data_IF_692738046454
#
_entry.id   IF_692738046454
#
_cell.length_a   1.000
_cell.length_b   1.000
_cell.length_c   1.000
_cell.angle_alpha   90.00
_cell.angle_beta   90.00
_cell.angle_gamma   90.00
#
_symmetry.space_group_name_H-M   'P 1'
#
loop_
_entity.id
_entity.type
_entity.pdbx_description
1 polymer ?
#
# COMPACT_ATOMS: atom_id res chain seq x y z
N UNK A 1 -46.75 44.92 -19.28
CA UNK A 1 -47.39 43.60 -19.40
C UNK A 1 -47.93 42.39 -18.69
N UNK A 2 -47.57 42.45 -17.46
CA UNK A 2 -48.03 41.60 -16.60
C UNK A 2 -49.78 42.60 -15.60
N UNK A 3 -49.41 43.62 -16.25
CA UNK A 3 -51.08 44.17 -15.15
C UNK A 3 -51.82 44.47 -16.12
N UNK A 4 -51.82 44.63 -17.57
CA UNK A 4 -52.81 44.33 -18.53
C UNK A 4 -53.37 43.22 -18.72
N UNK A 5 -52.47 41.88 -18.63
CA UNK A 5 -53.12 40.33 -18.40
C UNK A 5 -53.97 40.41 -17.53
N UNK A 6 -54.07 41.20 -15.68
CA UNK A 6 -54.44 40.73 -14.60
C UNK A 6 -56.05 41.06 -14.98
N UNK A 7 -55.93 42.63 -15.03
CA UNK A 7 -57.60 43.10 -15.79
C UNK A 7 -58.57 42.00 -16.39
N UNK A 8 -57.86 41.30 -17.64
CA UNK A 8 -58.56 40.57 -18.22
C UNK A 8 -59.61 39.22 -18.24
N UNK A 9 -59.04 39.06 -16.36
CA UNK A 9 -59.53 37.85 -15.43
C UNK A 9 -61.22 38.43 -14.74
N UNK A 10 -62.06 37.33 -15.64
CA UNK A 10 -63.08 37.45 -14.65
C UNK A 10 -63.23 37.22 -12.94
N UNK A 11 -64.30 38.17 -11.99
CA UNK A 11 -63.73 38.23 -10.74
C UNK A 11 -63.38 36.68 -10.04
N UNK A 12 -64.18 36.19 -10.44
CA UNK A 12 -63.93 34.57 -9.95
C UNK A 12 -62.69 33.82 -10.17
N UNK A 13 -62.23 33.91 -11.37
CA UNK A 13 -60.57 33.18 -11.31
C UNK A 13 -59.97 34.52 -10.67
N UNK A 14 -59.56 36.02 -10.58
CA UNK A 14 -58.63 36.92 -9.78
C UNK A 14 -58.89 36.33 -8.44
N UNK A 15 -59.80 35.80 -7.96
CA UNK A 15 -60.25 35.11 -6.24
C UNK A 15 -59.46 34.16 -5.86
N UNK A 16 -59.36 32.93 -7.12
CA UNK A 16 -58.88 31.41 -7.21
C UNK A 16 -57.60 31.49 -6.88
N UNK A 17 -57.05 33.05 -8.22
CA UNK A 17 -55.44 32.65 -8.35
C UNK A 17 -55.59 33.58 -7.07
N UNK A 18 -55.53 34.38 -6.63
CA UNK A 18 -55.16 35.24 -5.43
C UNK A 18 -54.80 34.53 -3.92
N UNK A 19 -55.80 33.35 -4.02
CA UNK A 19 -55.80 32.52 -2.82
C UNK A 19 -54.93 31.02 -3.66
N UNK A 20 -54.48 30.96 -4.47
CA UNK A 20 -53.49 29.79 -4.80
C UNK A 20 -52.17 30.40 -4.81
N UNK A 21 -51.76 31.51 -5.17
CA UNK A 21 -50.52 32.10 -5.40
C UNK A 21 -49.74 32.09 -3.84
N UNK A 22 -50.24 32.34 -3.11
CA UNK A 22 -49.60 32.10 -2.02
C UNK A 22 -49.05 30.62 -1.45
N UNK A 23 -49.86 29.87 -1.29
CA UNK A 23 -49.71 28.56 -1.87
C UNK A 23 -48.68 28.05 -2.30
N UNK A 24 -48.27 28.12 -3.78
CA UNK A 24 -47.34 27.92 -5.04
C UNK A 24 -46.48 28.03 -4.25
N UNK A 25 -46.25 29.53 -3.97
CA UNK A 25 -45.20 30.13 -3.53
C UNK A 25 -44.31 29.72 -2.51
N UNK A 26 -45.15 29.10 -1.66
CA UNK A 26 -44.71 28.38 0.35
C UNK A 26 -44.00 26.81 -0.41
N UNK A 27 -44.72 25.98 -1.68
CA UNK A 27 -44.43 24.73 -2.12
C UNK A 27 -43.01 25.26 -2.79
N UNK A 28 -42.93 26.09 -3.65
CA UNK A 28 -41.55 26.17 -4.74
C UNK A 28 -40.80 26.63 -3.48
N UNK A 29 -40.98 27.37 -2.18
CA UNK A 29 -39.90 27.70 -1.40
C UNK A 29 -39.39 26.07 -0.63
N UNK A 30 -40.37 25.53 -0.51
CA UNK A 30 -39.96 24.25 0.27
C UNK A 30 -39.01 23.59 -0.73
N UNK A 31 -39.70 23.44 -2.30
CA UNK A 31 -38.79 22.78 -3.14
C UNK A 31 -37.21 23.25 -3.63
N UNK A 32 -37.14 24.47 -2.88
CA UNK A 32 -35.55 24.93 -3.21
C UNK A 32 -35.28 24.70 -2.19
N UNK A 33 -35.35 24.78 -0.55
CA UNK A 33 -35.02 24.35 0.24
C UNK A 33 -34.61 23.12 0.26
N UNK A 34 -35.06 22.00 -0.34
CA UNK A 34 -34.73 20.62 -0.28
C UNK A 34 -34.33 20.27 -1.42
N UNK A 35 -33.98 21.17 -2.41
CA UNK A 35 -32.63 20.87 -3.41
C UNK A 35 -31.72 21.59 -3.00
N UNK A 36 -31.49 22.39 -2.13
CA UNK A 36 -30.29 23.03 -1.87
C UNK A 36 -29.95 22.40 -0.87
N UNK A 37 -30.42 21.50 0.01
CA UNK A 37 -30.58 20.35 1.08
C UNK A 37 -29.52 19.29 0.25
N UNK A 38 -30.34 18.96 -0.75
CA UNK A 38 -29.25 17.66 -1.40
C UNK A 38 -28.29 18.29 -1.95
N UNK A 39 -28.13 19.11 -2.54
CA UNK A 39 -26.96 20.00 -3.73
C UNK A 39 -25.98 20.18 -2.61
N UNK A 40 -26.41 20.48 -0.82
CA UNK A 40 -25.27 20.82 0.32
C UNK A 40 -24.75 19.46 0.46
N UNK A 41 -25.14 18.55 0.58
CA UNK A 41 -24.84 16.81 0.59
C UNK A 41 -24.80 16.37 -0.19
N UNK A 42 -24.48 16.36 -1.07
CA UNK A 42 -23.69 15.49 -2.26
C UNK A 42 -22.37 16.29 -2.80
N UNK A 43 -22.35 17.71 -2.84
CA UNK A 43 -21.14 17.89 -2.83
C UNK A 43 -20.01 17.61 -1.64
N UNK A 44 -20.49 17.39 -0.44
CA UNK A 44 -19.82 17.10 1.30
C UNK A 44 -19.62 15.64 0.70
N UNK A 45 -20.23 14.80 0.25
CA UNK A 45 -19.90 13.29 0.20
C UNK A 45 -18.83 13.29 -1.36
N UNK A 46 -18.90 14.14 -1.61
CA UNK A 46 -17.71 13.80 -3.41
C UNK A 46 -16.05 14.39 -2.52
N UNK A 47 -16.36 15.75 -1.55
CA UNK A 47 -15.34 15.88 -1.28
C UNK A 47 -14.74 14.86 -0.04
N UNK A 48 -15.48 14.36 0.30
CA UNK A 48 -14.87 12.97 1.49
C UNK A 48 -14.30 11.80 0.40
N UNK A 49 -14.82 11.26 -0.93
CA UNK A 49 -14.33 10.74 -1.64
C UNK A 49 -12.95 11.22 -2.19
N UNK A 50 -12.99 12.43 -2.06
CA UNK A 50 -11.66 13.14 -3.07
C UNK A 50 -10.85 13.29 -1.89
N UNK A 51 -11.16 13.50 -0.42
CA UNK A 51 -9.90 13.61 0.05
C UNK A 51 -9.18 12.21 0.67
N UNK A 52 -10.39 10.94 0.68
CA UNK A 52 -10.09 9.27 0.57
C UNK A 52 -9.14 8.94 -0.29
N UNK A 53 -9.20 9.63 -1.56
CA UNK A 53 -8.36 8.83 -2.77
C UNK A 53 -7.53 9.59 -2.73
N UNK A 54 -7.15 11.20 -2.19
CA UNK A 54 -5.48 11.42 -2.29
C UNK A 54 -4.80 11.02 -1.25
N UNK A 55 -5.71 10.85 0.53
CA UNK A 55 -4.87 9.86 1.61
C UNK A 55 -3.82 8.83 1.12
N UNK A 56 -5.20 7.86 0.19
CA UNK A 56 -4.74 6.48 -0.78
C UNK A 56 -3.63 6.48 -1.38
N UNK A 57 -3.66 7.29 -2.56
CA UNK A 57 -2.48 8.13 -2.87
C UNK A 57 -1.11 8.28 -2.66
N UNK A 58 -1.25 8.96 -1.41
CA UNK A 58 -0.35 9.59 -0.94
C UNK A 58 0.08 8.28 -0.10
N UNK A 59 -0.19 7.48 0.81
CA UNK A 59 -0.18 6.46 1.12
C UNK A 59 0.78 5.51 0.47
N UNK A 60 0.44 4.80 -0.98
CA UNK A 60 0.59 4.58 -1.73
C UNK A 60 2.51 5.08 -2.63
N UNK A 61 2.23 5.99 -2.38
CA UNK A 61 3.78 7.04 -3.28
C UNK A 61 4.65 6.75 -1.73
N UNK A 62 4.33 6.97 -0.78
CA UNK A 62 5.08 6.72 0.59
C UNK A 62 5.50 5.27 0.71
N UNK A 63 4.74 4.37 0.75
CA UNK A 63 5.41 3.03 0.85
C UNK A 63 5.86 2.28 -0.46
N UNK A 64 5.84 2.79 -1.64
CA UNK A 64 6.42 2.89 -2.61
C UNK A 64 8.12 3.46 -2.61
N UNK A 65 8.27 4.42 -2.18
CA UNK A 65 9.50 5.15 -2.00
C UNK A 65 10.20 4.26 -0.78
N UNK A 66 9.66 4.03 -0.16
CA UNK A 66 9.99 3.23 1.19
C UNK A 66 10.80 1.82 0.79
N UNK A 67 9.97 1.56 -0.09
CA UNK A 67 10.14 0.03 -0.35
C UNK A 67 11.74 0.09 -1.26
N UNK A 68 11.69 1.38 -2.23
CA UNK A 68 12.70 1.60 -3.15
C UNK A 68 13.70 1.80 -2.59
N UNK A 69 13.74 2.76 -0.87
CA UNK A 69 14.82 2.71 -0.36
C UNK A 69 15.67 1.32 0.27
N UNK A 70 14.81 0.87 0.81
CA UNK A 70 15.39 -0.71 1.30
C UNK A 70 15.71 -1.16 0.24
N UNK A 71 15.11 -2.04 -1.02
CA UNK A 71 15.76 -2.26 -2.34
C UNK A 71 17.18 -1.80 -2.68
N UNK A 72 17.22 -0.55 -3.15
CA UNK A 72 18.90 0.11 -2.69
C UNK A 72 19.77 -0.25 -2.16
N UNK A 73 19.25 -0.51 -0.16
CA UNK A 73 20.14 -0.96 1.00
C UNK A 73 20.57 -1.96 0.78
N UNK A 74 19.20 -3.29 0.31
CA UNK A 74 20.02 -4.63 -0.42
C UNK A 74 20.72 -4.93 -1.36
N UNK A 75 20.51 -4.14 -2.55
CA UNK A 75 21.37 -4.09 -3.34
C UNK A 75 22.63 -3.84 -3.49
N UNK A 76 23.40 -3.02 -2.10
CA UNK A 76 24.20 -2.47 -1.92
C UNK A 76 25.00 -3.49 -0.69
N UNK A 77 24.19 -4.55 0.23
CA UNK A 77 24.56 -5.89 0.62
C UNK A 77 24.96 -6.43 -0.34
N UNK A 78 24.02 -7.02 -1.32
CA UNK A 78 23.84 -7.83 -2.31
C UNK A 78 25.31 -7.85 -2.60
N UNK A 79 25.42 -6.71 -3.21
CA UNK A 79 26.84 -6.19 -4.13
C UNK A 79 28.05 -6.23 -3.26
N UNK A 80 28.12 -6.49 -1.86
CA UNK A 80 29.38 -6.72 -0.99
C UNK A 80 29.29 -8.21 -0.84
N UNK A 81 28.47 -8.42 -0.49
CA UNK A 81 28.59 -10.09 -0.56
C UNK A 81 28.81 -10.97 -1.93
N UNK A 82 28.74 -10.25 -2.76
CA UNK A 82 28.94 -10.51 -4.40
C UNK A 82 30.48 -10.37 -4.27
N UNK A 83 31.19 -9.58 -3.98
CA UNK A 83 32.54 -9.18 -4.03
C UNK A 83 33.26 -9.71 -2.71
N UNK A 84 32.89 -10.35 -1.82
CA UNK A 84 33.39 -11.51 -0.63
C UNK A 84 34.07 -10.37 0.37
N UNK A 85 33.20 -8.85 0.34
CA UNK A 85 34.03 -7.64 0.80
C UNK A 85 33.03 -8.31 2.62
N UNK A 86 31.75 -9.21 2.54
CA UNK A 86 31.33 -9.15 3.75
C UNK A 86 31.22 -10.53 3.79
N UNK A 87 31.85 -11.28 4.63
CA UNK A 87 31.39 -12.70 5.07
C UNK A 87 30.02 -13.25 5.91
N UNK A 88 30.18 -14.46 6.14
CA UNK A 88 29.07 -14.78 7.12
C UNK A 88 28.15 -13.96 8.25
N UNK A 89 29.41 -13.81 9.08
CA UNK A 89 29.47 -12.98 10.38
C UNK A 89 29.10 -11.32 10.01
N UNK A 90 29.80 -10.93 9.24
CA UNK A 90 29.86 -9.37 8.63
C UNK A 90 28.37 -9.38 8.18
N UNK A 91 27.56 -10.34 7.42
CA UNK A 91 26.02 -10.11 7.08
C UNK A 91 25.02 -10.18 7.81
N UNK A 92 25.23 -10.99 9.10
CA UNK A 92 24.38 -11.06 9.96
C UNK A 92 24.81 -9.95 10.80
N UNK A 93 25.70 -9.17 10.99
CA UNK A 93 25.69 -7.61 11.76
C UNK A 93 25.25 -6.81 10.96
N UNK A 94 25.39 -6.87 9.69
CA UNK A 94 24.49 -5.90 9.12
C UNK A 94 23.02 -6.04 9.02
N UNK A 95 22.52 -7.50 8.66
CA UNK A 95 21.51 -7.94 8.59
C UNK A 95 20.31 -7.70 9.72
N UNK A 96 21.21 -7.51 10.93
CA UNK A 96 20.72 -7.55 12.43
C UNK A 96 20.39 -5.36 12.55
N UNK A 97 21.48 -4.95 11.99
CA UNK A 97 21.61 -3.88 12.04
C UNK A 97 19.75 -3.16 11.06
N UNK A 98 20.42 -3.66 9.83
CA UNK A 98 19.26 -3.26 8.78
C UNK A 98 17.51 -3.70 9.38
N UNK A 99 17.45 -4.90 9.88
CA UNK A 99 16.35 -5.61 10.72
C UNK A 99 15.72 -4.97 11.70
N UNK A 100 16.63 -4.21 12.76
CA UNK A 100 16.99 -3.13 14.34
C UNK A 100 16.11 -2.08 13.58
N UNK A 101 16.84 -1.42 12.43
CA UNK A 101 16.65 -0.15 11.85
C UNK A 101 15.02 -0.24 11.02
N UNK A 102 14.38 -0.86 10.80
CA UNK A 102 13.30 -1.22 9.94
C UNK A 102 12.21 -2.10 10.80
N UNK A 103 11.39 -1.83 11.25
CA UNK A 103 10.47 -2.94 11.50
C UNK A 103 9.53 -3.42 10.73
N UNK A 104 9.27 -3.05 9.59
CA UNK A 104 8.72 -3.43 8.36
C UNK A 104 9.72 -4.91 7.82
N UNK A 105 10.89 -4.68 7.96
CA UNK A 105 11.81 -6.10 7.98
C UNK A 105 11.71 -7.00 8.86
N UNK A 106 11.39 -8.35 8.65
CA UNK A 106 11.08 -9.00 9.44
C UNK A 106 12.36 -10.32 9.51
N UNK A 107 12.51 -10.25 8.00
CA UNK A 107 13.90 -11.38 8.18
C UNK A 107 14.77 -10.95 7.00
N UNK A 108 16.34 -11.54 6.62
CA UNK A 108 17.13 -11.16 5.90
C UNK A 108 17.73 -12.53 5.60
N UNK A 109 17.59 -13.46 4.83
CA UNK A 109 18.43 -14.48 4.41
C UNK A 109 19.30 -14.52 2.79
N UNK A 110 20.69 -15.31 3.09
CA UNK A 110 21.33 -15.17 2.08
C UNK A 110 21.27 -16.65 1.53
N UNK A 111 21.20 -16.46 0.55
CA UNK A 111 21.02 -18.09 -0.12
C UNK A 111 21.73 -18.30 -1.27
N UNK A 112 22.38 -19.26 -1.23
CA UNK A 112 23.33 -19.21 -2.61
C UNK A 112 23.02 -19.79 -3.92
N UNK A 113 23.37 -20.35 -4.78
CA UNK A 113 23.40 -20.70 -6.20
C UNK A 113 22.44 -22.37 -6.45
N UNK A 114 22.96 -23.30 -5.08
CA UNK A 114 22.69 -24.44 -5.28
C UNK A 114 21.11 -24.24 -4.36
N UNK A 115 20.75 -23.21 -3.86
CA UNK A 115 19.61 -22.66 -3.10
C UNK A 115 19.63 -23.12 -1.67
N UNK A 116 20.48 -23.19 -1.39
CA UNK A 116 21.00 -23.54 0.54
C UNK A 116 21.72 -22.05 1.06
N UNK A 117 20.89 -22.67 1.98
CA UNK A 117 20.44 -21.19 3.01
C UNK A 117 22.35 -20.68 3.62
N UNK A 118 22.67 -19.81 3.66
CA UNK A 118 24.16 -19.44 3.67
C UNK A 118 24.25 -18.69 5.37
N UNK A 119 23.22 -18.02 5.15
CA UNK A 119 23.48 -16.85 6.39
C UNK A 119 21.71 -16.59 6.77
N UNK A 120 21.34 -16.15 7.85
CA UNK A 120 20.08 -15.56 8.02
C UNK A 120 19.79 -15.07 9.29
N UNK A 121 19.22 -14.13 9.28
CA UNK A 121 19.12 -13.04 10.68
C UNK A 121 17.55 -12.81 10.68
N UNK A 122 17.08 -12.80 11.96
CA UNK A 122 15.27 -12.59 12.01
C UNK A 122 15.00 -11.14 13.31
N UNK A 123 13.94 -10.86 12.74
CA UNK A 123 13.41 -9.80 13.74
C UNK A 123 13.04 -10.56 14.93
N UNK A 124 12.52 -9.68 16.34
CA UNK A 124 12.14 -10.54 17.30
C UNK A 124 10.29 -10.50 17.04
N UNK A 125 9.76 -10.20 16.09
CA UNK A 125 8.59 -10.47 16.15
C UNK A 125 7.78 -11.85 14.74
N UNK A 126 9.16 -12.71 14.66
CA UNK A 126 9.07 -13.82 13.48
C UNK A 126 8.70 -14.86 14.33
N UNK A 127 7.77 -15.52 13.54
CA UNK A 127 7.15 -16.81 14.97
C UNK A 127 8.05 -17.97 14.15
N UNK A 128 8.58 -18.52 15.34
CA UNK A 128 9.81 -19.57 14.76
C UNK A 128 9.30 -20.81 13.55
N UNK A 129 8.02 -21.32 13.41
CA UNK A 129 7.61 -21.82 12.23
C UNK A 129 7.71 -21.58 11.20
N UNK A 130 8.18 -20.56 10.50
CA UNK A 130 8.26 -19.56 9.52
C UNK A 130 10.08 -19.67 9.05
N UNK A 131 10.80 -19.99 9.89
CA UNK A 131 11.96 -19.67 9.62
C UNK A 131 12.88 -20.43 8.40
N UNK A 132 13.69 -19.84 8.03
CA UNK A 132 14.65 -20.72 7.08
C UNK A 132 15.52 -20.64 7.57
N UNK A 133 15.87 -21.99 8.18
CA UNK A 133 17.22 -22.50 8.51
C UNK A 133 18.44 -22.47 8.50
N UNK A 134 19.54 -22.27 9.34
CA UNK A 134 20.93 -22.84 7.95
C UNK A 134 21.05 -23.85 7.43
N UNK A 135 21.57 -23.94 6.02
CA UNK A 135 21.91 -24.95 5.64
C UNK A 135 20.79 -25.98 5.17
N UNK A 136 19.73 -25.26 5.07
CA UNK A 136 18.28 -25.58 4.70
C UNK A 136 18.60 -25.48 3.26
N UNK A 137 18.00 -26.42 2.13
CA UNK A 137 17.72 -26.36 1.15
C UNK A 137 16.03 -25.86 1.12
N UNK A 138 16.21 -24.67 0.19
CA UNK A 138 14.55 -23.97 -0.04
C UNK A 138 13.72 -25.26 -1.10
N UNK A 139 12.82 -25.57 -0.87
CA UNK A 139 11.26 -26.20 -1.60
C UNK A 139 10.68 -25.59 -1.80
N UNK A 140 9.70 -24.52 -0.67
CA UNK A 140 8.75 -23.88 -1.07
C UNK A 140 8.41 -23.22 -2.33
N UNK A 141 7.49 -23.52 -2.81
CA UNK A 141 7.18 -23.28 -4.19
C UNK A 141 7.56 -21.60 -4.94
N UNK A 142 6.87 -21.23 -4.01
CA UNK A 142 6.61 -19.58 -4.28
C UNK A 142 8.09 -19.07 -4.18
N UNK A 143 8.89 -19.75 -3.07
CA UNK A 143 10.49 -18.92 -2.81
C UNK A 143 11.69 -19.30 -4.13
N UNK A 144 10.93 -21.08 -4.69
CA UNK A 144 11.39 -21.47 -5.91
C UNK A 144 11.53 -20.06 -7.28
N UNK A 145 10.00 -20.34 -7.24
CA UNK A 145 9.37 -19.13 -8.76
C UNK A 145 10.50 -17.59 -8.46
N UNK A 146 10.30 -16.83 -7.04
CA UNK A 146 11.31 -16.13 -6.79
C UNK A 146 12.42 -15.66 -7.32
N UNK A 147 12.89 -17.24 -6.75
CA UNK A 147 14.57 -17.07 -7.36
C UNK A 147 14.59 -17.37 -8.48
N UNK A 148 14.13 -18.19 -9.22
CA UNK A 148 14.54 -18.29 -10.88
C UNK A 148 14.10 -17.22 -11.45
N UNK A 149 13.11 -16.79 -11.11
CA UNK A 149 12.84 -14.87 -11.45
C UNK A 149 13.97 -14.20 -11.18
N UNK A 150 14.64 -13.94 -10.01
CA UNK A 150 15.48 -13.18 -9.70
C UNK A 150 16.87 -13.56 -10.35
N UNK A 151 17.05 -14.95 -10.41
CA UNK A 151 18.67 -15.41 -11.65
C UNK A 151 18.30 -15.24 -12.61
N UNK A 152 17.23 -15.44 -13.72
CA UNK A 152 17.26 -15.46 -15.06
C UNK A 152 17.06 -13.38 -15.50
N UNK A 153 16.43 -12.75 -14.43
CA UNK A 153 15.91 -11.29 -14.67
C UNK A 153 17.36 -10.49 -14.42
N UNK A 154 18.76 -10.93 -13.51
CA UNK A 154 19.10 -10.32 -13.13
C UNK A 154 19.42 -8.98 -11.97
N UNK A 155 17.72 -8.78 -11.59
CA UNK A 155 17.20 -7.78 -11.03
C UNK A 155 16.29 -8.02 -9.98
N UNK A 156 16.09 -6.99 -8.64
CA UNK A 156 15.81 -7.62 -7.83
C UNK A 156 13.33 -7.50 -8.28
N UNK A 157 13.14 -8.63 -7.33
CA UNK A 157 11.89 -9.38 -7.91
C UNK A 157 11.25 -9.45 -6.81
N UNK A 158 10.30 -8.81 -6.38
CA UNK A 158 9.04 -8.68 -5.75
C UNK A 158 8.02 -9.92 -5.70
N UNK A 159 7.36 -10.72 -4.76
CA UNK A 159 6.62 -11.77 -5.05
C UNK A 159 4.97 -11.02 -5.20
N UNK A 160 4.45 -11.50 -4.94
CA UNK A 160 2.89 -11.26 -4.72
C UNK A 160 2.63 -11.07 -3.06
N UNK A 161 1.83 -10.48 -2.21
CA UNK A 161 1.44 -10.65 -1.07
C UNK A 161 0.95 -11.57 -0.74
N UNK A 162 2.23 -12.88 -0.07
CA UNK A 162 1.79 -13.83 0.66
C UNK A 162 0.92 -13.89 2.01
N UNK A 163 -0.08 -14.04 2.15
CA UNK A 163 -1.00 -14.60 3.44
C UNK A 163 -1.36 -15.95 3.41
N UNK A 164 -1.25 -16.50 4.73
CA UNK A 164 -1.46 -17.70 5.27
C UNK A 164 -2.64 -17.35 6.27
N UNK A 165 -3.22 -18.65 6.47
CA UNK A 165 -4.27 -18.59 7.25
C UNK A 165 -4.15 -18.39 8.77
N UNK A 166 -3.04 -18.31 8.96
CA UNK A 166 -2.19 -18.32 10.49
C UNK A 166 -1.13 -17.26 10.53
N UNK A 167 -0.82 -16.47 9.30
CA UNK A 167 0.09 -15.81 9.81
C UNK A 167 -0.09 -14.21 8.69
N UNK A 168 0.43 -13.18 9.64
CA UNK A 168 0.16 -12.06 8.83
C UNK A 168 0.74 -11.89 7.22
N UNK A 169 0.06 -10.97 6.59
CA UNK A 169 0.71 -10.81 5.24
C UNK A 169 1.94 -10.74 5.30
N UNK A 170 2.74 -11.45 3.88
CA UNK A 170 4.42 -10.87 4.34
C UNK A 170 4.63 -10.62 2.54
N UNK A 171 5.69 -9.68 2.47
CA UNK A 171 5.58 -9.08 1.32
C UNK A 171 7.42 -10.20 0.99
N UNK A 172 7.81 -10.88 0.06
CA UNK A 172 9.30 -10.60 -0.33
C UNK A 172 9.22 -10.09 -1.00
N UNK A 173 11.35 -9.93 -1.20
CA UNK A 173 11.74 -8.95 -2.07
C UNK A 173 13.53 -9.86 -2.31
N UNK A 174 13.31 -10.86 -3.68
CA UNK A 174 14.54 -11.53 -4.07
C UNK A 174 15.78 -10.20 -4.41
N UNK A 175 16.73 -10.16 -3.56
CA UNK A 175 17.84 -9.25 -4.45
C UNK A 175 19.01 -10.42 -5.12
N UNK A 176 19.26 -10.62 -6.34
CA UNK A 176 20.33 -11.14 -6.98
C UNK A 176 21.71 -10.77 -6.53
N UNK A 177 22.63 -11.49 -6.08
CA UNK A 177 24.05 -11.22 -5.79
C UNK A 177 24.65 -11.44 -7.53
N UNK A 178 25.28 -10.85 -7.81
CA UNK A 178 26.47 -10.76 -8.78
C UNK A 178 27.74 -11.24 -7.90
N UNK A 179 28.74 -12.59 -8.41
CA UNK A 179 29.98 -12.84 -8.03
C UNK A 179 30.89 -12.70 -9.44
N UNK A 180 31.34 -11.88 -9.72
CA UNK A 180 32.47 -11.52 -10.89
C UNK A 180 31.69 -11.20 -12.21
N UNK A 181 30.49 -10.95 -12.17
CA UNK A 181 29.72 -10.59 -13.47
C UNK A 181 28.48 -12.39 -13.61
N UNK A 182 28.72 -13.09 -12.45
CA UNK A 182 27.93 -14.28 -12.56
C UNK A 182 26.88 -14.32 -11.07
N UNK A 183 25.55 -14.82 -11.64
CA UNK A 183 24.74 -15.22 -10.85
C UNK A 183 25.65 -15.76 -9.20
N UNK A 184 25.64 -15.17 -8.02
CA UNK A 184 25.95 -15.69 -6.84
C UNK A 184 25.14 -15.95 -6.02
N UNK A 185 23.83 -16.24 -6.27
CA UNK A 185 22.57 -16.69 -5.36
C UNK A 185 21.93 -14.99 -5.12
N UNK A 186 21.54 -15.18 -4.22
CA UNK A 186 20.22 -14.07 -3.48
C UNK A 186 19.96 -13.63 -2.26
N UNK A 187 19.90 -12.11 -1.81
CA UNK A 187 19.46 -11.95 -0.68
C UNK A 187 17.64 -11.94 -0.32
N UNK A 188 17.18 -12.91 0.42
CA UNK A 188 15.61 -12.67 0.39
C UNK A 188 15.59 -11.78 1.51
N UNK A 189 14.53 -11.04 1.30
CA UNK A 189 13.84 -10.09 3.02
C UNK A 189 12.27 -10.29 2.51
N UNK A 190 12.02 -10.60 3.86
CA UNK A 190 10.41 -10.65 4.01
C UNK A 190 10.09 -9.01 5.09
N UNK A 191 9.16 -8.91 4.71
CA UNK A 191 8.54 -7.64 4.85
C UNK A 191 7.06 -7.87 5.58
N UNK A 192 7.04 -7.12 6.87
CA UNK A 192 5.57 -7.44 7.25
C UNK A 192 4.66 -6.41 6.54
N UNK A 193 3.41 -6.79 5.88
CA UNK A 193 2.68 -5.66 5.11
C UNK A 193 2.01 -4.80 6.35
N UNK A 194 1.49 -5.55 7.25
CA UNK A 194 0.91 -4.66 8.31
C UNK A 194 2.30 -3.69 8.69
N UNK A 195 3.44 -4.18 9.16
CA UNK A 195 4.22 -2.78 9.41
C UNK A 195 4.08 -1.88 8.09
N UNK A 196 4.13 -2.62 6.94
CA UNK A 196 4.24 -1.68 5.89
C UNK A 196 3.28 -0.37 6.46
N UNK A 197 2.12 -0.82 5.94
CA UNK A 197 0.71 0.26 6.35
C UNK A 197 0.80 1.12 7.56
N UNK A 198 1.70 0.57 8.00
CA UNK A 198 1.32 1.02 10.05
C UNK A 198 2.04 2.08 10.11
N UNK A 199 3.24 2.06 9.15
CA UNK A 199 4.48 3.16 9.55
C UNK A 199 4.50 3.78 8.38
N UNK A 200 4.32 3.20 7.50
CA UNK A 200 3.70 4.16 6.15
C UNK A 200 2.52 5.20 6.16
N UNK A 201 1.65 4.68 6.47
CA UNK A 201 0.67 5.55 6.31
C UNK A 201 0.52 7.17 7.85
N UNK A 202 0.06 7.70 7.46
CA UNK A 202 0.15 8.98 8.73
C UNK A 202 -0.89 8.20 9.36
N UNK A 203 -0.75 8.76 10.80
CA UNK A 203 -1.47 7.85 12.03
C UNK A 203 -3.25 8.67 11.61
N UNK A 204 -3.56 9.76 11.29
CA UNK A 204 -4.59 10.71 11.25
C UNK A 204 -5.71 9.55 10.34
N UNK A 205 -4.87 8.51 9.06
CA UNK A 205 -5.95 7.81 8.56
C UNK A 205 -5.90 6.27 8.98
N UNK A 206 -5.75 6.17 9.98
CA UNK A 206 -5.74 4.24 10.83
C UNK A 206 -6.37 4.59 11.94
N UNK A 207 -7.39 6.29 12.28
CA UNK A 207 -8.11 6.32 12.87
C UNK A 207 -10.01 6.10 12.64
#
# INVERSE_FOLDING_TARGET
MWQTWWRGLSPSRQDRYAAIAPLVAVVMFFIAIVAAFWYLRSEELEREREAMRRDVEYAQQRIRLRLSERQEQLMRLARDVGNQDVDKNGFNDRADTLISQYAELQALTWIDTARQVRATQFGPSVAAENLLTLDEVIQKKELLELFEMARDLQQPVFSQPLATSETAPMLLLEVPISQKGRFGGVLLAEFSIDNLLRYGTPTEILA
#
